data_IF_281338326152
#
_entry.id   IF_281338326152
#
_cell.length_a   1.000
_cell.length_b   1.000
_cell.length_c   1.000
_cell.angle_alpha   90.00
_cell.angle_beta   90.00
_cell.angle_gamma   90.00
#
_symmetry.space_group_name_H-M   'P 1'
#
loop_
_entity.id
_entity.type
_entity.pdbx_description
1 polymer ?
#
# COMPACT_ATOMS: atom_id res chain seq x y z
N UNK A 1 -4.26 3.61 -16.98
CA UNK A 1 -3.21 2.12 -16.31
C UNK A 1 -2.15 2.55 -15.71
N UNK A 2 -1.32 3.35 -15.89
CA UNK A 2 -0.07 4.00 -15.55
C UNK A 2 -0.21 3.75 -13.60
N UNK A 3 -1.27 4.57 -13.51
CA UNK A 3 -1.12 4.78 -12.06
C UNK A 3 -1.42 3.19 -11.03
N UNK A 4 -2.10 2.13 -11.63
CA UNK A 4 -2.19 0.86 -10.73
C UNK A 4 -0.74 0.10 -10.84
N UNK A 5 -0.11 0.12 -11.91
CA UNK A 5 1.42 -0.33 -11.69
C UNK A 5 2.12 0.19 -10.60
N UNK A 6 1.57 1.37 -10.02
CA UNK A 6 2.70 1.95 -9.44
C UNK A 6 2.40 2.04 -7.85
N UNK A 7 0.85 1.76 -7.71
CA UNK A 7 0.48 1.40 -6.10
C UNK A 7 0.73 -0.10 -5.61
N UNK A 8 0.74 -0.75 -7.24
CA UNK A 8 1.16 -2.68 -6.73
C UNK A 8 2.79 -2.11 -6.97
N UNK A 9 2.92 -1.63 -7.42
CA UNK A 9 5.06 -1.60 -7.22
C UNK A 9 5.47 -0.90 -5.48
N UNK A 10 4.45 -0.20 -4.93
CA UNK A 10 4.52 0.24 -3.59
C UNK A 10 3.86 -0.02 -2.44
N UNK A 11 3.21 -1.36 -2.92
CA UNK A 11 2.54 -2.08 -2.14
C UNK A 11 4.01 -3.23 -1.73
N UNK A 12 4.44 -3.72 -3.06
CA UNK A 12 5.61 -4.51 -2.71
C UNK A 12 6.63 -4.10 -1.79
N UNK A 13 7.21 -2.70 -2.44
CA UNK A 13 8.37 -1.98 -1.61
C UNK A 13 7.49 -2.51 -0.10
N UNK A 14 6.59 -1.75 -0.03
CA UNK A 14 6.30 -1.64 1.51
C UNK A 14 6.15 -3.19 2.48
N UNK A 15 6.05 -3.71 1.53
CA UNK A 15 6.02 -5.33 1.92
C UNK A 15 7.30 -5.95 2.51
N UNK A 16 7.95 -5.68 1.55
CA UNK A 16 9.44 -5.87 1.94
C UNK A 16 9.79 -5.00 2.85
N UNK A 17 10.09 -3.98 3.08
CA UNK A 17 10.74 -3.22 4.39
C UNK A 17 9.65 -3.57 5.39
N UNK A 18 8.16 -4.01 5.08
CA UNK A 18 7.76 -4.64 6.86
C UNK A 18 8.26 -6.07 7.16
N UNK A 19 8.43 -6.60 6.29
CA UNK A 19 9.18 -7.88 6.77
C UNK A 19 10.27 -7.82 7.16
N UNK A 20 11.57 -6.71 6.33
CA UNK A 20 12.95 -6.81 6.72
C UNK A 20 12.79 -5.96 8.12
N UNK A 21 11.54 -5.22 8.91
CA UNK A 21 11.66 -4.78 9.94
C UNK A 21 11.26 -5.79 10.67
N UNK A 22 10.73 -6.57 10.54
CA UNK A 22 10.20 -7.60 11.51
C UNK A 22 10.69 -7.78 12.92
N UNK A 23 10.48 -7.58 13.96
CA UNK A 23 10.88 -7.71 15.44
C UNK A 23 11.23 -5.98 15.95
N UNK A 24 10.86 -4.99 14.67
CA UNK A 24 11.35 -3.43 15.45
C UNK A 24 9.53 -2.68 15.36
N UNK A 25 8.89 -3.11 16.84
CA UNK A 25 7.27 -2.92 16.69
C UNK A 25 7.19 -1.86 16.04
N UNK A 26 7.72 -0.53 16.41
CA UNK A 26 7.87 0.66 16.22
C UNK A 26 7.66 0.65 14.90
N UNK A 27 8.88 0.23 13.57
CA UNK A 27 9.16 0.95 12.45
C UNK A 27 7.84 -0.43 11.84
N UNK A 28 7.27 -1.31 12.23
CA UNK A 28 6.08 -2.79 11.75
C UNK A 28 4.63 -1.76 12.11
N UNK A 29 4.35 -1.07 12.66
CA UNK A 29 3.47 -0.35 12.93
C UNK A 29 3.41 0.55 11.75
N UNK A 30 4.22 1.79 11.71
CA UNK A 30 4.55 2.35 10.66
C UNK A 30 3.81 2.05 9.08
N UNK A 31 4.75 1.04 8.84
CA UNK A 31 4.52 0.70 7.27
C UNK A 31 3.48 -0.14 7.20
N UNK A 32 2.90 -0.59 8.51
CA UNK A 32 1.15 -0.87 8.63
C UNK A 32 0.24 -0.22 8.19
N UNK A 33 0.45 0.66 8.83
CA UNK A 33 -0.45 2.04 8.58
C UNK A 33 -0.11 2.27 6.96
N UNK A 34 0.96 3.01 6.38
CA UNK A 34 1.27 2.89 4.94
C UNK A 34 0.93 1.83 3.94
N UNK A 35 0.66 0.77 4.91
CA UNK A 35 0.20 -0.34 3.58
C UNK A 35 -1.47 -0.17 3.54
N UNK A 36 -2.28 0.11 4.51
CA UNK A 36 -3.53 0.11 4.87
C UNK A 36 -3.90 1.30 3.80
N UNK A 37 -3.07 2.33 3.93
CA UNK A 37 -3.38 3.69 3.59
C UNK A 37 -3.38 3.65 1.65
N UNK A 38 -2.35 2.62 1.13
CA UNK A 38 -2.77 2.74 -0.48
C UNK A 38 -3.66 1.33 -0.66
N UNK A 39 -3.33 1.00 0.24
CA UNK A 39 -4.98 -0.27 -0.24
C UNK A 39 -6.54 0.80 -0.06
N UNK A 40 -6.77 1.90 1.03
CA UNK A 40 -7.85 2.68 0.73
C UNK A 40 -7.78 3.64 -0.61
N UNK A 41 -6.41 3.90 -1.24
CA UNK A 41 -6.90 4.82 -2.19
C UNK A 41 -6.57 3.79 -3.35
N UNK A 42 -6.39 2.87 -3.44
CA UNK A 42 -6.47 2.04 -4.59
C UNK A 42 -8.14 1.27 -5.02
N UNK A 43 -9.23 1.35 -3.46
CA UNK A 43 -10.11 1.30 -3.35
C UNK A 43 -10.87 2.61 -3.97
N UNK A 44 -11.05 3.49 -3.57
CA UNK A 44 -11.18 4.66 -3.98
C UNK A 44 -11.38 4.89 -5.55
N UNK A 45 -9.81 4.49 -6.21
CA UNK A 45 -9.61 4.75 -7.49
C UNK A 45 -10.47 3.79 -8.17
N UNK A 46 -10.64 2.68 -7.48
CA UNK A 46 -11.64 1.29 -8.49
C UNK A 46 -12.71 1.60 -8.42
N UNK A 47 -13.46 2.00 -7.35
CA UNK A 47 -14.81 2.64 -7.32
C UNK A 47 -15.01 3.69 -8.58
N UNK A 48 -14.68 4.64 -8.26
CA UNK A 48 -14.30 6.19 -8.75
C UNK A 48 -14.27 5.69 -10.67
N UNK A 49 -13.39 4.53 -10.84
CA UNK A 49 -13.37 4.40 -12.19
C UNK A 49 -14.78 3.34 -12.88
N UNK A 50 -15.32 2.64 -12.02
CA UNK A 50 -16.71 1.95 -11.86
C UNK A 50 -18.15 3.15 -11.90
N UNK A 51 -17.69 4.43 -11.55
CA UNK A 51 -18.81 5.30 -11.92
C UNK A 51 -18.60 5.97 -13.06
N UNK A 52 -17.59 6.04 -13.30
CA UNK A 52 -17.94 7.38 -14.57
C UNK A 52 -17.60 5.81 -15.66
#
# INVERSE_FOLDING_TARGET
MQSYLVYTLLLILIFIAMVSSWGNSSKTIWYVIAFTSIICLMIMKTIDRKRH
#
